data_IF_247710244223
#
_entry.id   IF_247710244223
#
_cell.length_a   1.000
_cell.length_b   1.000
_cell.length_c   1.000
_cell.angle_alpha   90.00
_cell.angle_beta   90.00
_cell.angle_gamma   90.00
#
_symmetry.space_group_name_H-M   'P 1'
#
loop_
_entity.id
_entity.type
_entity.pdbx_description
1 polymer ?
#
# COMPACT_ATOMS: atom_id res chain seq x y z
N UNK A 1 4.66 -4.99 21.36
CA UNK A 1 5.54 -5.17 19.98
C UNK A 1 6.04 -3.89 19.76
N UNK A 2 5.21 -2.36 20.02
CA UNK A 2 6.20 -1.44 19.13
C UNK A 2 7.23 -0.97 20.22
N UNK A 3 6.86 -1.16 21.90
CA UNK A 3 7.35 -1.06 22.69
C UNK A 3 9.07 -1.97 22.97
N UNK A 4 8.76 -2.91 22.32
CA UNK A 4 10.08 -3.94 22.70
C UNK A 4 10.92 -3.56 21.58
N UNK A 5 10.65 -3.03 19.92
CA UNK A 5 11.33 -2.39 19.09
C UNK A 5 11.88 -1.38 19.54
N UNK A 6 11.50 -0.20 20.14
CA UNK A 6 11.46 0.68 20.96
C UNK A 6 13.13 0.67 21.71
N UNK A 7 12.37 -0.29 22.77
CA UNK A 7 14.11 -0.36 23.78
C UNK A 7 15.16 -1.54 23.00
N UNK A 8 14.96 -1.94 22.62
CA UNK A 8 16.18 -2.85 21.77
C UNK A 8 16.43 -2.80 20.31
N UNK A 9 15.65 -1.42 19.51
CA UNK A 9 16.79 -1.12 18.00
C UNK A 9 15.87 -1.87 17.22
N UNK A 10 15.12 -2.62 17.42
CA UNK A 10 15.04 -3.71 16.32
C UNK A 10 13.84 -2.66 15.44
N UNK A 11 14.38 -3.39 13.78
CA UNK A 11 13.78 -3.25 12.23
C UNK A 11 12.71 -4.70 12.19
N UNK A 12 11.25 -3.84 11.83
CA UNK A 12 10.20 -4.97 11.88
C UNK A 12 9.65 -4.22 10.06
N UNK A 13 9.72 -5.74 9.48
CA UNK A 13 8.75 -5.57 8.53
C UNK A 13 7.76 -6.46 8.40
N UNK A 14 6.45 -5.77 8.30
CA UNK A 14 5.28 -6.72 8.34
C UNK A 14 4.68 -6.44 7.16
N UNK A 15 3.87 -7.59 6.36
CA UNK A 15 3.11 -7.68 5.07
C UNK A 15 2.00 -8.21 5.13
N UNK A 16 0.79 -6.98 5.21
CA UNK A 16 -0.98 -7.58 5.19
C UNK A 16 -1.55 -6.89 4.21
N UNK A 17 -2.75 -7.22 4.01
CA UNK A 17 -3.71 -7.00 3.08
C UNK A 17 -4.53 -6.24 3.70
N UNK A 18 -4.54 -6.30 5.10
CA UNK A 18 -5.59 -5.17 5.66
C UNK A 18 -5.10 -3.91 6.04
N UNK A 19 -5.16 -3.14 5.41
CA UNK A 19 -5.31 -1.29 5.83
C UNK A 19 -5.29 -0.54 6.93
N UNK A 20 -5.95 -1.21 7.45
CA UNK A 20 -6.08 -0.90 8.91
C UNK A 20 -5.43 -1.18 9.95
N UNK A 21 -4.77 -2.36 9.76
CA UNK A 21 -4.06 -2.81 10.66
C UNK A 21 -2.31 -2.14 10.45
N UNK A 22 -2.00 -2.02 8.55
CA UNK A 22 -1.17 -1.31 8.23
C UNK A 22 -0.59 0.01 8.88
N UNK A 23 -2.15 0.63 8.53
CA UNK A 23 -2.16 2.07 9.15
C UNK A 23 -1.51 2.28 11.10
N UNK A 24 -1.98 1.50 11.63
CA UNK A 24 -1.87 1.08 13.12
C UNK A 24 -0.57 0.95 13.72
N UNK A 25 0.33 0.22 12.40
CA UNK A 25 1.43 -0.82 13.27
C UNK A 25 2.76 -0.17 12.15
N UNK A 26 2.41 0.80 11.22
CA UNK A 26 3.68 1.19 10.61
C UNK A 26 4.18 2.21 10.24
N UNK A 27 5.38 2.76 10.16
CA UNK A 27 5.96 4.39 10.41
C UNK A 27 5.98 4.49 8.29
N UNK A 28 6.58 3.45 7.55
CA UNK A 28 6.62 3.86 6.52
C UNK A 28 5.83 2.71 5.68
N UNK A 29 5.30 2.38 4.80
CA UNK A 29 4.10 1.60 3.81
C UNK A 29 4.63 1.93 2.42
N UNK A 30 4.62 0.43 2.20
CA UNK A 30 4.84 0.21 0.80
C UNK A 30 3.62 -0.59 -0.44
N UNK A 31 3.44 -0.10 -1.14
CA UNK A 31 2.14 -1.00 -1.67
C UNK A 31 3.20 -1.39 -2.67
N UNK A 32 2.69 -2.68 -2.48
CA UNK A 32 2.73 -3.60 -3.80
C UNK A 32 1.50 -4.06 -4.69
N UNK A 33 2.08 -4.02 -5.98
CA UNK A 33 1.33 -4.85 -7.25
C UNK A 33 1.81 -5.19 -8.20
N UNK A 34 1.06 -6.39 -8.52
CA UNK A 34 1.95 -7.18 -9.49
C UNK A 34 3.25 -7.63 -9.42
N UNK A 35 4.15 -7.72 -8.52
CA UNK A 35 4.91 -7.81 -7.84
C UNK A 35 5.75 -6.84 -7.37
N UNK A 36 5.44 -5.36 -7.82
CA UNK A 36 6.54 -4.36 -8.43
C UNK A 36 6.12 -3.04 -6.29
N UNK A 37 6.68 -2.58 -6.36
CA UNK A 37 6.13 -1.73 -5.23
C UNK A 37 5.82 -0.50 -6.26
N UNK A 38 4.62 -0.22 -6.02
CA UNK A 38 4.19 1.23 -7.44
C UNK A 38 4.32 2.32 -6.48
N UNK A 39 4.30 2.40 -4.87
CA UNK A 39 4.10 3.56 -3.89
C UNK A 39 4.64 3.10 -2.58
N UNK A 40 5.92 4.24 -2.21
CA UNK A 40 6.24 3.26 -0.87
C UNK A 40 6.70 5.59 0.08
N UNK A 41 6.01 5.60 0.68
CA UNK A 41 6.06 6.64 1.65
C UNK A 41 5.69 6.41 3.39
N UNK A 42 5.86 7.77 3.88
CA UNK A 42 5.43 7.89 5.63
C UNK A 42 3.84 6.99 5.52
N UNK A 43 3.22 6.61 6.53
CA UNK A 43 1.96 6.48 6.53
C UNK A 43 0.90 7.53 6.37
N UNK A 44 1.35 8.55 6.63
CA UNK A 44 0.43 9.23 6.44
C UNK A 44 0.46 9.94 4.92
N UNK A 45 1.88 10.23 4.36
CA UNK A 45 1.69 10.49 2.52
C UNK A 45 0.77 9.19 1.50
N UNK A 46 1.12 7.95 2.34
CA UNK A 46 0.10 6.60 1.55
C UNK A 46 -0.97 6.69 2.06
N UNK A 47 -1.21 6.98 2.93
CA UNK A 47 -3.07 7.30 3.04
C UNK A 47 -3.79 8.35 3.28
N UNK A 48 -3.46 9.60 3.12
CA UNK A 48 -4.19 10.63 3.36
C UNK A 48 -4.03 11.22 1.86
N UNK A 49 -3.08 11.57 1.24
CA UNK A 49 -2.71 11.82 -0.30
C UNK A 49 -1.84 10.63 -1.22
N UNK A 50 -2.43 9.30 -1.53
CA UNK A 50 -2.32 8.47 -2.32
C UNK A 50 -2.21 8.49 -3.73
N UNK A 51 -1.17 8.59 -4.24
CA UNK A 51 -0.94 9.10 -5.97
C UNK A 51 -1.28 7.90 -6.84
N UNK A 52 -0.44 6.77 -6.58
CA UNK A 52 -0.90 5.29 -7.48
C UNK A 52 -1.91 5.33 -7.89
N UNK A 53 -2.73 5.10 -8.89
CA UNK A 53 -3.31 4.88 -9.22
C UNK A 53 -4.53 3.27 -8.46
N UNK A 54 -3.93 2.14 -8.34
CA UNK A 54 -3.93 1.23 -7.67
C UNK A 54 -3.87 1.50 -6.68
N UNK A 55 -3.12 2.24 -5.52
CA UNK A 55 -3.20 2.64 -4.08
C UNK A 55 -4.63 3.33 -3.75
N UNK A 56 -4.91 4.54 -4.84
CA UNK A 56 -6.02 5.22 -4.53
C UNK A 56 -7.65 4.38 -4.35
N UNK A 57 -7.64 3.02 -5.15
CA UNK A 57 -8.43 2.40 -5.40
C UNK A 57 -8.39 1.36 -3.67
N UNK A 58 -7.09 0.90 -3.50
CA UNK A 58 -7.04 0.36 -2.39
C UNK A 58 -7.63 0.94 -1.25
N UNK A 59 -6.94 2.47 -0.88
CA UNK A 59 -7.68 3.30 -0.15
C UNK A 59 -9.06 3.37 0.11
N UNK A 60 -9.59 4.03 -0.95
CA UNK A 60 -10.95 3.93 -1.39
C UNK A 60 -11.78 2.43 -0.61
N UNK A 61 -11.09 1.58 -1.39
CA UNK A 61 -12.28 0.29 -0.43
C UNK A 61 -12.28 0.20 1.40
N UNK A 62 -10.99 0.78 2.02
CA UNK A 62 -11.43 0.95 3.40
C UNK A 62 -12.23 1.26 3.97
N UNK A 63 -13.27 0.39 5.17
CA UNK A 63 -14.43 0.98 5.88
C UNK A 63 -14.27 2.15 6.20
N UNK A 64 -14.96 3.17 6.13
CA UNK A 64 -15.00 4.34 7.53
C UNK A 64 -15.61 3.58 8.68
N UNK A 65 -15.15 3.98 9.68
CA UNK A 65 -15.71 4.15 11.03
C UNK A 65 -16.86 4.39 11.55
N UNK A 66 -17.60 5.55 11.01
CA UNK A 66 -18.72 6.39 10.76
C UNK A 66 -19.82 5.31 10.24
N UNK A 67 -20.86 4.60 11.83
CA UNK A 67 -22.00 3.71 10.99
C UNK A 67 -23.02 4.74 10.23
N UNK A 68 -23.45 5.74 10.27
CA UNK A 68 -23.71 6.93 9.56
C UNK A 68 -23.71 7.09 8.51
N UNK A 69 -21.89 6.70 7.83
CA UNK A 69 -21.15 7.48 7.19
C UNK A 69 -21.35 6.25 5.87
N UNK A 70 -21.35 5.35 5.79
CA UNK A 70 -21.80 3.84 5.38
C UNK A 70 -21.99 3.92 3.89
N UNK A 71 -20.70 4.51 3.33
CA UNK A 71 -20.69 4.43 1.82
C UNK A 71 -21.57 3.26 1.37
N UNK A 72 -22.51 3.25 0.33
CA UNK A 72 -23.08 2.37 -0.34
C UNK A 72 -22.13 0.85 -0.52
N UNK A 73 -22.24 -0.30 -0.59
CA UNK A 73 -21.17 -0.61 -0.59
C UNK A 73 -21.50 -1.20 -2.25
N UNK A 74 -21.23 -0.14 -3.08
CA UNK A 74 -21.28 -0.24 -4.61
C UNK A 74 -20.53 -1.57 -5.04
N UNK A 75 -21.48 -2.58 -6.02
CA UNK A 75 -20.76 -3.92 -6.32
C UNK A 75 -19.26 -4.00 -6.08
N UNK A 76 -18.56 -4.28 -5.48
CA UNK A 76 -17.49 -4.78 -5.62
C UNK A 76 -17.02 -6.01 -6.59
N UNK A 77 -17.31 -5.59 -8.04
CA UNK A 77 -16.97 -6.65 -9.10
C UNK A 77 -15.75 -6.64 -9.05
N UNK A 78 -15.49 -7.63 -8.18
CA UNK A 78 -13.84 -8.43 -8.14
C UNK A 78 -13.31 -8.06 -9.45
N UNK A 79 -12.68 -7.04 -10.14
CA UNK A 79 -12.20 -7.28 -10.99
C UNK A 79 -11.07 -8.02 -11.28
N UNK A 80 -10.88 -8.79 -11.63
CA UNK A 80 -10.26 -10.58 -11.49
C UNK A 80 -8.76 -9.42 -11.84
N UNK A 81 -8.19 -9.37 -10.28
CA UNK A 81 -6.42 -9.38 -10.31
C UNK A 81 -6.11 -9.96 -10.95
N UNK A 82 -5.12 -9.22 -12.01
CA UNK A 82 -4.27 -10.35 -12.93
C UNK A 82 -3.00 -11.65 -11.95
N UNK A 83 -3.10 -12.48 -12.10
CA UNK A 83 -2.29 -13.03 -11.95
C UNK A 83 -1.02 -12.64 -11.70
N UNK A 84 -0.39 -12.60 -10.74
CA UNK A 84 1.18 -11.67 -10.71
C UNK A 84 2.23 -13.14 -11.03
N UNK A 85 1.49 -14.26 -11.44
CA UNK A 85 2.79 -15.07 -12.22
C UNK A 85 2.87 -14.82 -12.87
N UNK A 86 4.50 -15.14 -13.89
CA UNK A 86 4.77 -14.43 -14.81
C UNK A 86 5.46 -15.91 -15.75
N UNK A 87 5.35 -15.57 -16.89
CA UNK A 87 6.14 -16.99 -17.60
C UNK A 87 7.84 -17.34 -16.95
N UNK A 88 8.28 -18.57 -17.13
CA UNK A 88 9.29 -18.78 -16.87
C UNK A 88 10.42 -17.92 -17.69
N UNK A 89 11.36 -17.35 -17.36
CA UNK A 89 12.12 -16.26 -18.43
C UNK A 89 11.51 -14.72 -18.63
N UNK A 90 10.79 -14.42 -17.87
CA UNK A 90 10.53 -13.02 -17.84
C UNK A 90 10.98 -12.65 -16.75
N UNK A 91 11.29 -11.30 -17.11
CA UNK A 91 12.46 -10.55 -16.66
C UNK A 91 11.49 -9.36 -16.72
N UNK A 92 11.40 -8.79 -15.41
CA UNK A 92 10.58 -7.23 -15.02
C UNK A 92 11.14 -6.08 -15.66
N UNK A 93 10.82 -5.00 -16.45
CA UNK A 93 11.22 -3.98 -16.46
C UNK A 93 11.77 -3.22 -14.71
N UNK A 94 12.66 -2.28 -14.75
CA UNK A 94 13.31 -1.48 -13.86
C UNK A 94 12.20 -0.64 -13.40
N UNK A 95 12.24 -0.67 -11.99
CA UNK A 95 11.43 -0.19 -11.44
C UNK A 95 11.99 1.54 -11.07
N UNK A 96 11.64 2.72 -12.08
CA UNK A 96 11.91 3.81 -12.06
C UNK A 96 10.39 4.60 -11.24
N UNK A 97 11.16 5.60 -10.56
CA UNK A 97 10.46 6.08 -9.46
C UNK A 97 10.36 7.50 -9.09
N UNK A 98 9.23 8.28 -9.37
CA UNK A 98 9.25 9.87 -9.23
C UNK A 98 8.80 10.12 -7.61
N UNK A 99 10.07 10.58 -7.35
CA UNK A 99 9.97 11.44 -6.02
C UNK A 99 8.80 12.36 -5.72
N UNK A 100 8.23 12.46 -4.74
CA UNK A 100 7.39 13.64 -4.46
C UNK A 100 7.57 14.90 -3.31
N UNK A 101 8.96 14.17 -2.52
CA UNK A 101 9.44 14.80 -1.03
C UNK A 101 9.05 13.74 -0.07
N UNK A 102 9.76 13.90 1.00
CA UNK A 102 9.64 13.21 2.38
C UNK A 102 9.71 12.14 2.63
N UNK A 103 10.33 10.96 0.96
CA UNK A 103 10.89 9.85 1.24
C UNK A 103 9.47 9.29 0.86
N UNK A 104 8.73 10.19 -0.32
CA UNK A 104 7.50 9.55 -0.86
C UNK A 104 7.36 9.00 -2.70
N UNK A 105 7.88 7.89 -2.98
CA UNK A 105 8.08 7.62 -4.46
C UNK A 105 6.51 6.77 -4.72
N UNK A 106 6.61 6.86 -5.95
CA UNK A 106 5.92 6.90 -6.91
C UNK A 106 6.16 6.18 -8.20
N UNK A 107 5.63 4.64 -8.58
CA UNK A 107 6.31 4.19 -9.53
C UNK A 107 6.13 4.79 -10.78
N UNK A 108 7.39 5.51 -11.92
CA UNK A 108 6.68 5.63 -13.43
C UNK A 108 6.50 4.84 -13.85
N UNK A 109 5.59 4.06 -14.63
CA UNK A 109 4.47 3.74 -15.55
C UNK A 109 5.21 3.21 -16.72
#
# INVERSE_FOLDING_TARGET
MMELQADLGLSFLFISHDMAVVERVSHHVAVMYMGRIVEIGTRRAVFEDPQHPYTRKLMAAVPLPDPRNRRPHEDRRARILPSATFPVGHSPAPSVYKDLGDGHFVILD
#
